data_IF_668008056089
#
_entry.id   IF_668008056089
#
_cell.length_a   1.000
_cell.length_b   1.000
_cell.length_c   1.000
_cell.angle_alpha   90.00
_cell.angle_beta   90.00
_cell.angle_gamma   90.00
#
_symmetry.space_group_name_H-M   'P 1'
#
loop_
_entity.id
_entity.type
_entity.pdbx_description
1 polymer ?
#
# COMPACT_ATOMS: atom_id res chain seq x y z
N UNK A 1 4.74 -56.92 1.86
CA UNK A 1 5.08 -55.63 2.17
C UNK A 1 4.32 -54.39 1.72
N UNK A 2 3.15 -54.68 2.65
CA UNK A 2 1.83 -53.26 2.11
C UNK A 2 1.58 -52.57 2.71
N UNK A 3 1.96 -52.52 4.26
CA UNK A 3 1.75 -51.38 5.39
C UNK A 3 2.35 -50.18 5.57
N UNK A 4 3.35 -50.33 4.80
CA UNK A 4 3.97 -48.68 4.78
C UNK A 4 3.64 -47.98 3.94
N UNK A 5 3.01 -48.78 2.87
CA UNK A 5 2.81 -47.88 1.67
C UNK A 5 1.24 -46.58 1.96
N UNK A 6 1.03 -46.58 2.90
CA UNK A 6 -0.37 -46.10 3.41
C UNK A 6 -0.07 -45.33 4.40
N UNK A 7 1.17 -45.65 5.16
CA UNK A 7 1.79 -44.09 5.90
C UNK A 7 2.79 -43.70 4.92
N UNK A 8 2.91 -43.66 4.45
CA UNK A 8 4.07 -42.84 2.72
C UNK A 8 3.21 -42.08 2.54
N UNK A 9 1.87 -42.56 1.80
CA UNK A 9 0.80 -41.71 1.21
C UNK A 9 0.50 -40.60 1.93
N UNK A 10 0.06 -41.12 3.35
CA UNK A 10 -0.63 -40.21 4.64
C UNK A 10 0.66 -38.97 4.61
N UNK A 11 1.75 -39.66 4.73
CA UNK A 11 2.76 -38.45 4.75
C UNK A 11 2.67 -37.61 3.96
N UNK A 12 2.91 -38.11 2.69
CA UNK A 12 2.64 -36.94 1.58
C UNK A 12 1.92 -36.36 1.42
N UNK A 13 0.44 -36.74 1.60
CA UNK A 13 -0.42 -35.92 1.98
C UNK A 13 -0.85 -34.92 2.73
N UNK A 14 0.32 -35.50 4.22
CA UNK A 14 0.18 -34.07 4.97
C UNK A 14 0.88 -33.34 4.62
N UNK A 15 2.26 -33.60 4.57
CA UNK A 15 3.49 -32.51 3.31
C UNK A 15 2.69 -31.52 2.55
N UNK A 16 1.86 -32.05 1.70
CA UNK A 16 0.96 -31.56 0.60
C UNK A 16 0.50 -30.02 1.05
N UNK A 17 -0.71 -30.96 2.47
CA UNK A 17 -1.53 -29.51 2.95
C UNK A 17 -0.90 -28.48 3.81
N UNK A 18 0.61 -28.79 4.35
CA UNK A 18 1.74 -27.88 5.29
C UNK A 18 2.19 -26.92 4.24
N UNK A 19 2.18 -27.06 2.58
CA UNK A 19 2.73 -26.45 1.71
C UNK A 19 1.13 -24.88 1.64
N UNK A 20 -0.15 -25.51 1.55
CA UNK A 20 -1.25 -24.55 1.67
C UNK A 20 -1.04 -23.66 3.28
N UNK A 21 -0.21 -23.58 4.11
CA UNK A 21 -0.32 -22.71 5.30
C UNK A 21 1.07 -21.62 4.96
N UNK A 22 1.10 -22.19 3.87
CA UNK A 22 2.81 -21.26 3.65
C UNK A 22 1.93 -19.77 2.80
N UNK A 23 1.34 -19.15 3.40
CA UNK A 23 1.13 -17.85 3.02
C UNK A 23 1.81 -16.63 3.08
N UNK A 24 2.73 -16.25 2.32
CA UNK A 24 3.91 -15.17 2.30
C UNK A 24 2.94 -13.96 3.13
N UNK A 25 3.49 -14.30 4.62
CA UNK A 25 3.36 -13.41 5.76
C UNK A 25 3.79 -11.69 4.90
N UNK A 26 2.68 -11.22 4.34
CA UNK A 26 3.49 -9.65 3.73
C UNK A 26 2.67 -8.81 4.66
N UNK A 27 3.55 -9.12 5.69
CA UNK A 27 3.03 -7.38 6.44
C UNK A 27 3.20 -6.32 5.47
N UNK A 28 2.14 -5.83 5.62
CA UNK A 28 1.56 -4.13 5.19
C UNK A 28 2.61 -3.72 5.40
N UNK A 29 3.59 -3.46 4.75
CA UNK A 29 4.48 -2.31 4.47
C UNK A 29 3.51 -0.87 4.24
N UNK A 30 2.80 -0.35 5.17
CA UNK A 30 1.98 1.03 5.49
C UNK A 30 2.30 1.68 4.17
N UNK A 31 1.71 2.42 3.14
CA UNK A 31 2.09 3.15 2.21
C UNK A 31 3.04 4.38 2.81
N UNK A 32 2.44 4.78 3.81
CA UNK A 32 3.69 6.06 4.74
C UNK A 32 4.85 5.59 4.73
N UNK A 33 5.48 4.30 4.33
CA UNK A 33 6.94 4.11 4.35
C UNK A 33 7.16 5.54 2.70
N UNK A 34 6.15 4.69 1.83
CA UNK A 34 6.92 5.42 0.75
C UNK A 34 6.94 7.13 0.94
N UNK A 35 6.22 7.91 1.48
CA UNK A 35 6.11 9.02 1.97
C UNK A 35 7.85 9.65 3.12
N UNK A 36 8.03 8.52 3.59
CA UNK A 36 9.21 8.98 4.11
C UNK A 36 10.57 8.50 3.09
N UNK A 37 10.32 7.71 2.07
CA UNK A 37 11.25 7.57 1.15
C UNK A 37 11.72 9.18 0.19
N UNK A 38 10.14 9.33 -0.51
CA UNK A 38 10.01 10.84 -0.89
C UNK A 38 10.49 11.67 -0.35
N UNK A 39 10.45 11.76 0.88
CA UNK A 39 11.11 13.01 2.13
C UNK A 39 12.43 13.14 1.80
N UNK A 40 12.52 11.87 2.20
CA UNK A 40 14.64 11.50 1.83
C UNK A 40 15.06 11.99 0.31
N UNK A 41 14.87 11.39 -0.57
CA UNK A 41 14.70 11.78 -2.25
C UNK A 41 14.24 13.19 -2.16
N UNK A 42 13.65 14.02 -1.84
CA UNK A 42 13.30 15.52 -1.99
C UNK A 42 14.92 16.26 -1.05
N UNK A 43 15.56 15.24 -0.39
CA UNK A 43 16.51 16.01 0.20
C UNK A 43 17.53 15.70 -0.46
N UNK A 44 17.94 14.54 -1.51
CA UNK A 44 18.98 14.34 -1.93
C UNK A 44 18.82 15.07 -3.48
N UNK A 45 17.58 14.97 -3.88
CA UNK A 45 17.53 16.48 -5.19
C UNK A 45 18.02 17.61 -5.25
N UNK A 46 17.42 18.02 -3.73
CA UNK A 46 17.90 19.38 -3.48
C UNK A 46 18.98 19.81 -2.90
N UNK A 47 19.84 18.77 -2.50
CA UNK A 47 21.63 18.20 -2.48
C UNK A 47 22.46 18.13 -3.43
N UNK A 48 21.55 18.18 -4.69
CA UNK A 48 22.01 17.60 -5.98
C UNK A 48 22.82 16.10 -6.64
N UNK A 49 22.35 15.01 -5.67
CA UNK A 49 22.70 13.52 -5.35
C UNK A 49 21.62 12.90 -6.53
N UNK A 50 21.70 13.29 -7.35
CA UNK A 50 20.47 12.35 -8.73
C UNK A 50 20.75 11.24 -8.17
N UNK A 51 22.21 10.22 -8.27
CA UNK A 51 22.77 8.76 -8.23
C UNK A 51 21.99 8.26 -6.98
N UNK A 52 21.66 9.06 -5.50
CA UNK A 52 20.98 8.19 -4.70
C UNK A 52 19.39 8.79 -4.81
N UNK A 53 19.42 9.88 -5.48
CA UNK A 53 17.71 10.30 -5.75
C UNK A 53 17.09 8.72 -6.45
N UNK A 54 18.04 8.72 -7.30
CA UNK A 54 17.49 7.38 -8.57
C UNK A 54 17.50 6.28 -7.62
N UNK A 55 18.50 5.39 -7.22
CA UNK A 55 18.40 4.72 -6.35
C UNK A 55 17.01 4.53 -5.08
N UNK A 56 16.91 5.18 -4.80
CA UNK A 56 15.80 5.87 -3.88
C UNK A 56 14.31 5.23 -4.18
N UNK A 57 14.24 6.25 -5.61
CA UNK A 57 13.17 5.99 -6.61
C UNK A 57 12.67 4.52 -7.16
N UNK A 58 14.33 3.84 -7.95
CA UNK A 58 14.45 2.41 -8.08
C UNK A 58 14.15 1.48 -7.47
N UNK A 59 14.16 1.90 -5.43
CA UNK A 59 14.00 0.93 -4.53
C UNK A 59 12.37 0.71 -4.27
N UNK A 60 11.65 2.05 -4.34
CA UNK A 60 10.56 2.49 -4.09
C UNK A 60 9.60 1.63 -5.47
N UNK A 61 10.22 1.54 -6.45
CA UNK A 61 9.27 0.82 -7.21
C UNK A 61 9.62 -0.76 -7.61
N UNK A 62 10.58 -1.66 -7.06
CA UNK A 62 10.81 -2.69 -6.45
C UNK A 62 9.66 -2.91 -5.24
N UNK A 63 9.78 -2.13 -4.02
CA UNK A 63 9.25 -2.39 -3.39
C UNK A 63 7.92 -2.12 -3.12
N UNK A 64 7.36 -1.70 -4.60
CA UNK A 64 5.24 -1.27 -4.78
C UNK A 64 4.80 -2.11 -5.44
N UNK A 65 5.90 -3.16 -6.14
CA UNK A 65 5.72 -4.68 -7.06
C UNK A 65 5.10 -5.56 -5.47
N UNK A 66 5.56 -5.17 -4.14
CA UNK A 66 5.20 -6.03 -3.11
C UNK A 66 4.04 -5.54 -2.51
N UNK A 67 3.16 -3.92 -3.09
CA UNK A 67 2.06 -4.35 -2.14
C UNK A 67 0.72 -4.64 -2.63
N UNK A 68 -0.18 -4.59 -1.95
CA UNK A 68 -1.45 -5.35 -2.49
C UNK A 68 -1.57 -4.63 -3.45
N UNK A 69 -2.97 -5.13 -4.33
CA UNK A 69 -3.90 -4.23 -5.19
C UNK A 69 -2.79 -3.32 -6.02
N UNK A 70 -1.49 -3.99 -6.38
CA UNK A 70 -0.35 -2.69 -7.25
C UNK A 70 -1.06 -2.41 -8.83
N UNK A 71 -1.60 -3.91 -9.03
CA UNK A 71 -2.38 -4.03 -10.45
C UNK A 71 -4.07 -3.37 -10.69
N UNK A 72 -3.95 -2.85 -9.76
CA UNK A 72 -5.33 -1.70 -9.56
C UNK A 72 -4.91 -0.82 -10.60
N UNK A 73 -6.13 -0.29 -11.43
CA UNK A 73 -6.00 1.10 -12.57
C UNK A 73 -5.26 2.40 -11.40
N UNK A 74 -5.50 2.88 -10.50
CA UNK A 74 -4.96 3.70 -9.60
C UNK A 74 -2.82 2.70 -9.33
N UNK A 75 -3.13 1.88 -9.58
CA UNK A 75 -1.59 1.10 -9.12
C UNK A 75 -0.42 1.28 -10.41
N UNK A 76 -1.89 0.72 -11.36
CA UNK A 76 -0.65 0.75 -12.86
C UNK A 76 -0.04 2.16 -12.57
N UNK A 77 -0.93 3.38 -12.09
CA UNK A 77 -0.33 4.65 -12.61
C UNK A 77 0.82 4.92 -11.34
N UNK A 78 0.48 4.65 -10.14
CA UNK A 78 1.99 4.44 -9.37
C UNK A 78 2.74 3.71 -9.94
N UNK A 79 3.13 2.98 -10.77
CA UNK A 79 3.88 1.95 -11.25
C UNK A 79 4.84 2.81 -12.39
N UNK A 80 3.67 3.50 -13.25
CA UNK A 80 4.54 4.44 -14.53
C UNK A 80 5.21 5.54 -13.93
N UNK A 81 4.72 6.45 -12.71
CA UNK A 81 5.71 7.62 -12.19
C UNK A 81 6.98 7.02 -11.55
N UNK A 82 7.18 5.76 -10.97
CA UNK A 82 7.92 5.46 -10.51
C UNK A 82 8.84 4.71 -11.33
N UNK A 83 8.36 4.31 -12.72
CA UNK A 83 9.59 3.99 -13.87
C UNK A 83 9.80 4.78 -14.51
N UNK A 84 9.96 6.39 -14.18
CA UNK A 84 10.43 7.36 -14.29
C UNK A 84 12.21 7.17 -14.77
N UNK A 85 12.42 7.42 -16.00
CA UNK A 85 13.99 7.53 -16.31
C UNK A 85 14.72 9.17 -16.54
N UNK A 86 15.65 9.11 -16.17
CA UNK A 86 16.38 10.69 -15.94
C UNK A 86 16.30 10.98 -15.30
N UNK A 87 16.68 12.71 -14.65
CA UNK A 87 16.83 13.27 -13.59
C UNK A 87 15.76 13.57 -13.09
N UNK A 88 15.45 13.09 -11.49
CA UNK A 88 14.69 12.93 -10.10
C UNK A 88 14.22 14.50 -10.06
N UNK A 89 13.22 15.20 -10.47
CA UNK A 89 13.15 16.82 -9.71
C UNK A 89 12.19 16.80 -8.59
N UNK A 90 11.70 17.61 -7.59
CA UNK A 90 11.09 17.68 -6.80
C UNK A 90 9.48 17.52 -7.21
N UNK A 91 9.11 17.73 -8.67
CA UNK A 91 7.74 18.11 -9.12
C UNK A 91 7.34 16.48 -9.54
N UNK A 92 8.37 15.90 -10.13
CA UNK A 92 7.99 14.16 -10.08
C UNK A 92 8.03 13.83 -9.45
N UNK A 93 8.90 14.07 -7.71
CA UNK A 93 8.31 13.26 -6.63
C UNK A 93 7.22 13.67 -6.35
N UNK A 94 6.77 14.50 -6.23
CA UNK A 94 4.98 15.30 -5.64
C UNK A 94 4.03 14.57 -6.76
N UNK A 95 4.66 14.82 -7.95
CA UNK A 95 3.53 13.46 -8.96
C UNK A 95 3.73 11.95 -8.01
N UNK A 96 4.73 11.59 -7.73
CA UNK A 96 4.23 10.30 -7.27
C UNK A 96 3.76 9.84 -6.15
N UNK A 97 4.08 11.19 -5.04
CA UNK A 97 3.53 10.90 -3.91
C UNK A 97 2.06 11.38 -4.09
N UNK A 98 1.01 12.15 -4.64
CA UNK A 98 0.14 11.99 -5.00
C UNK A 98 -0.67 10.77 -6.17
N UNK A 99 0.19 10.10 -6.68
CA UNK A 99 -0.15 8.75 -7.32
C UNK A 99 -0.36 8.13 -6.21
N UNK A 100 0.70 7.69 -5.27
CA UNK A 100 0.64 7.22 -4.01
C UNK A 100 -0.75 7.50 -3.25
N UNK A 101 -0.83 9.30 -2.97
CA UNK A 101 -2.40 9.25 -2.14
C UNK A 101 -3.64 9.16 -2.93
N UNK A 102 -3.43 8.94 -4.32
CA UNK A 102 -5.04 8.42 -4.75
C UNK A 102 -4.80 7.05 -4.27
N UNK A 103 -4.38 6.20 -4.51
CA UNK A 103 -3.90 4.84 -4.28
C UNK A 103 -4.40 4.51 -3.26
N UNK A 104 -3.58 4.98 -1.80
CA UNK A 104 -3.93 5.04 -0.58
C UNK A 104 -5.52 4.95 -0.73
N UNK A 105 -6.26 6.15 -0.97
CA UNK A 105 -7.63 6.32 -1.06
C UNK A 105 -8.68 5.44 -1.69
N UNK A 106 -8.00 4.59 -2.90
CA UNK A 106 -8.64 3.66 -3.47
C UNK A 106 -8.58 2.22 -2.69
N UNK A 107 -7.39 1.70 -1.88
CA UNK A 107 -7.34 0.28 -0.99
C UNK A 107 -8.53 1.06 0.02
N UNK A 108 -8.64 2.33 0.83
CA UNK A 108 -9.48 2.94 1.97
C UNK A 108 -10.36 3.46 1.34
N UNK A 109 -11.54 3.44 0.89
CA UNK A 109 -12.32 4.23 -0.24
C UNK A 109 -13.58 4.76 1.66
N UNK A 110 -13.57 6.05 1.65
CA UNK A 110 -14.13 6.59 2.91
C UNK A 110 -15.62 6.19 2.39
N UNK A 111 -16.22 5.80 3.50
CA UNK A 111 -17.35 5.56 3.64
C UNK A 111 -18.11 7.46 4.21
N UNK A 112 -18.35 8.27 3.33
CA UNK A 112 -18.54 9.46 3.72
C UNK A 112 -20.08 9.71 3.91
N UNK A 113 -21.26 8.58 3.43
CA UNK A 113 -22.23 8.52 3.66
C UNK A 113 -22.74 7.94 5.00
N UNK A 114 -21.71 6.88 5.99
CA UNK A 114 -21.87 6.31 7.09
C UNK A 114 -20.95 7.48 8.03
N UNK A 115 -20.04 7.87 7.64
CA UNK A 115 -19.75 9.02 8.45
C UNK A 115 -20.17 10.08 9.03
N UNK A 116 -20.87 10.82 7.63
CA UNK A 116 -21.79 11.80 7.61
C UNK A 116 -23.18 11.53 8.42
N UNK A 117 -23.59 10.32 8.54
CA UNK A 117 -24.45 9.81 8.97
C UNK A 117 -24.68 9.69 10.68
N UNK A 118 -23.44 9.52 10.56
CA UNK A 118 -22.50 9.18 12.06
C UNK A 118 -22.88 10.87 12.84
N UNK A 119 -22.05 11.39 12.08
CA UNK A 119 -21.86 13.38 12.46
C UNK A 119 -23.13 13.85 12.80
N UNK A 120 -24.43 13.51 11.70
CA UNK A 120 -25.56 13.79 11.54
C UNK A 120 -26.07 13.40 13.35
N UNK A 121 -26.47 11.84 13.33
CA UNK A 121 -27.15 11.41 14.50
C UNK A 121 -26.51 11.69 16.09
N UNK A 122 -24.83 12.00 15.83
CA UNK A 122 -24.33 12.91 16.93
C UNK A 122 -24.51 14.56 17.12
N UNK A 123 -24.90 15.07 15.88
CA UNK A 123 -24.80 16.44 16.29
C UNK A 123 -26.65 17.10 16.38
N UNK A 124 -27.44 16.24 15.83
CA UNK A 124 -29.07 16.46 15.74
C UNK A 124 -29.41 16.44 17.10
N UNK A 125 -29.59 15.43 18.01
CA UNK A 125 -29.59 15.69 19.31
C UNK A 125 -29.34 17.36 20.18
N UNK A 126 -28.52 17.57 19.90
CA UNK A 126 -27.32 18.72 20.61
C UNK A 126 -27.83 20.09 19.94
N UNK A 127 -28.36 19.81 18.84
CA UNK A 127 -29.38 21.30 18.59
C UNK A 127 -30.90 21.14 18.89
N UNK A 128 -31.56 19.70 18.66
CA UNK A 128 -32.68 19.69 19.23
C UNK A 128 -32.52 20.47 20.86
N UNK A 129 -31.44 19.86 21.78
CA UNK A 129 -31.81 20.55 23.05
C UNK A 129 -31.27 21.98 23.33
N UNK A 130 -31.15 22.45 22.37
CA UNK A 130 -30.07 23.91 22.10
C UNK A 130 -31.53 24.81 21.54
N UNK A 131 -32.33 23.97 21.03
CA UNK A 131 -33.63 24.91 20.39
C UNK A 131 -34.66 24.86 21.02
N UNK A 132 -34.83 23.71 22.05
CA UNK A 132 -35.60 23.60 22.99
C UNK A 132 -35.41 24.69 24.13
N UNK A 133 -34.38 25.16 24.91
CA UNK A 133 -34.32 26.35 25.76
C UNK A 133 -34.42 27.51 25.31
#
# INVERSE_FOLDING_TARGET
MVRNYWKAKSWLLVLALSFLILSPAGAQESLSFFFVKITDASKTVKNGGQTETQKLVTKMASDFERVENKDSEVGKIVKEKLALSGDITEAKLTEISSALLAFEKEQNPVDLDAEKEKLVNRLSPRFETLEQS
#
